data_IF_429918987500
#
_entry.id   IF_429918987500
#
_cell.length_a   1.000
_cell.length_b   1.000
_cell.length_c   1.000
_cell.angle_alpha   90.00
_cell.angle_beta   90.00
_cell.angle_gamma   90.00
#
_symmetry.space_group_name_H-M   'P 1'
#
loop_
_entity.id
_entity.type
_entity.pdbx_description
1 polymer ?
#
# COMPACT_ATOMS: atom_id res chain seq x y z
N UNK A 1 -2.17 -5.93 -18.08
CA UNK A 1 -1.36 -5.21 -17.30
C UNK A 1 -1.54 -4.99 -15.78
N UNK A 2 -1.11 -6.23 -14.83
CA UNK A 2 -1.49 -6.35 -13.56
C UNK A 2 -0.84 -5.10 -12.55
N UNK A 3 -1.86 -4.53 -12.12
CA UNK A 3 -2.00 -2.79 -11.74
C UNK A 3 -1.30 -3.07 -10.51
N UNK A 4 0.37 -2.63 -10.55
CA UNK A 4 1.62 -2.89 -9.61
C UNK A 4 0.96 -2.36 -7.83
N UNK A 5 1.04 -2.81 -6.95
CA UNK A 5 0.61 -2.53 -5.69
C UNK A 5 1.45 -1.39 -4.92
N UNK A 6 0.71 0.40 -4.89
CA UNK A 6 1.28 0.88 -4.85
C UNK A 6 2.80 0.67 -3.47
N UNK A 7 3.59 0.82 -3.55
CA UNK A 7 5.07 0.48 -2.33
C UNK A 7 5.38 1.65 -1.73
N UNK A 8 5.83 1.39 -0.67
CA UNK A 8 7.06 2.66 0.02
C UNK A 8 7.71 2.99 -0.71
N UNK A 9 9.19 4.17 -0.54
CA UNK A 9 10.18 4.01 -1.31
C UNK A 9 11.51 3.25 -0.73
N UNK A 10 11.71 2.88 -0.05
CA UNK A 10 12.72 1.70 0.57
C UNK A 10 11.79 0.40 0.96
N UNK A 11 10.62 0.69 1.98
CA UNK A 11 9.58 -0.40 1.92
C UNK A 11 8.71 -1.07 1.18
N UNK A 12 8.69 -2.48 0.74
CA UNK A 12 7.29 -2.73 0.48
C UNK A 12 6.64 -3.25 1.46
N UNK A 13 5.14 -3.35 1.20
CA UNK A 13 4.34 -4.03 1.85
C UNK A 13 3.89 -5.27 1.60
N UNK A 14 4.17 -6.20 2.73
CA UNK A 14 4.18 -7.29 2.37
C UNK A 14 2.94 -7.96 1.65
N UNK A 15 2.68 -9.44 1.23
CA UNK A 15 2.02 -9.90 0.61
C UNK A 15 0.47 -10.27 1.47
N UNK A 16 0.60 -10.13 2.64
CA UNK A 16 -0.41 -10.07 3.66
C UNK A 16 -0.74 -9.02 4.17
N UNK A 17 -0.44 -7.62 4.23
CA UNK A 17 -0.35 -6.16 3.58
C UNK A 17 -1.30 -5.47 2.89
N UNK A 18 -0.86 -6.40 1.74
CA UNK A 18 -1.62 -5.71 0.64
C UNK A 18 -2.41 -6.74 0.47
N UNK A 19 -3.13 -7.77 0.81
CA UNK A 19 -4.18 -8.66 0.65
C UNK A 19 -5.20 -8.14 1.99
N UNK A 20 -5.29 -7.70 2.97
CA UNK A 20 -5.54 -6.68 3.95
C UNK A 20 -6.33 -6.35 3.51
N UNK A 21 -5.32 -4.70 2.89
CA UNK A 21 -5.51 -3.47 1.95
C UNK A 21 -6.73 -3.77 0.46
N UNK A 22 -6.52 -4.55 0.20
CA UNK A 22 -7.37 -4.83 -1.20
C UNK A 22 -8.83 -5.56 -0.85
N UNK A 23 -9.16 -5.95 0.79
CA UNK A 23 -9.79 -6.53 1.05
C UNK A 23 -11.38 -5.85 1.38
N UNK A 24 -10.79 -4.52 1.19
CA UNK A 24 -11.29 -3.08 1.31
C UNK A 24 -11.36 -2.34 0.90
N UNK A 25 -12.12 -1.73 -0.27
CA UNK A 25 -12.43 -0.53 -1.59
C UNK A 25 -11.31 0.63 -0.66
N UNK A 26 -12.29 0.86 0.02
CA UNK A 26 -12.05 2.67 0.81
C UNK A 26 -10.82 2.72 1.51
N UNK A 27 -10.23 1.48 2.60
CA UNK A 27 -8.92 1.16 2.87
C UNK A 27 -7.85 1.60 1.85
N UNK A 28 -8.06 0.84 0.77
CA UNK A 28 -7.47 0.75 -0.24
C UNK A 28 -7.47 1.57 -1.12
N UNK A 29 -8.25 2.89 -1.27
CA UNK A 29 -8.24 4.40 -1.49
C UNK A 29 -7.24 4.53 -0.66
N UNK A 30 -7.53 5.02 0.81
CA UNK A 30 -6.73 6.05 1.70
C UNK A 30 -5.20 5.34 1.20
N UNK A 31 -4.80 4.40 1.38
CA UNK A 31 -3.27 3.37 1.07
C UNK A 31 -2.98 3.92 -0.12
N UNK A 32 -3.78 4.09 -1.40
CA UNK A 32 -3.10 4.73 -2.57
C UNK A 32 -2.90 6.21 -2.71
N UNK A 33 -3.90 7.05 -1.83
CA UNK A 33 -3.76 8.67 -1.74
C UNK A 33 -2.47 8.89 -0.54
N UNK A 34 -2.00 7.99 -0.20
CA UNK A 34 -0.98 8.26 0.74
C UNK A 34 0.35 8.58 -0.70
N UNK A 35 1.37 9.85 -0.19
CA UNK A 35 2.73 10.19 -0.60
C UNK A 35 3.66 8.48 -0.17
N UNK A 36 4.33 8.17 -1.57
CA UNK A 36 5.34 6.78 -1.66
C UNK A 36 6.53 6.85 -0.28
N UNK A 37 6.19 8.80 0.32
CA UNK A 37 7.36 8.44 1.39
C UNK A 37 6.11 8.21 3.03
N UNK A 38 4.95 8.49 2.38
CA UNK A 38 4.23 8.14 4.10
C UNK A 38 3.31 6.51 4.04
N UNK A 39 3.68 5.98 2.61
CA UNK A 39 3.59 4.27 2.58
C UNK A 39 4.92 4.18 3.43
N UNK A 40 6.10 4.52 3.17
CA UNK A 40 7.77 3.93 3.71
C UNK A 40 7.26 3.71 4.96
N UNK A 41 6.24 5.44 6.30
CA UNK A 41 7.07 5.80 7.23
C UNK A 41 5.75 4.63 7.82
N UNK A 42 4.70 4.62 7.18
CA UNK A 42 3.48 3.15 7.68
C UNK A 42 4.18 1.75 8.01
N UNK A 43 4.72 1.61 7.22
CA UNK A 43 6.02 0.15 6.71
C UNK A 43 6.62 -0.17 8.03
N UNK A 44 7.46 0.90 8.40
CA UNK A 44 8.35 1.09 9.09
C UNK A 44 8.30 0.48 10.80
#
# INVERSE_FOLDING_TARGET
MTSEFPQGVVHEAGADMQAALRADPEVFDLWKALTPLGRNEFIC
#
